data_IF_645353197504
#
_entry.id   IF_645353197504
#
_cell.length_a   1.000
_cell.length_b   1.000
_cell.length_c   1.000
_cell.angle_alpha   90.00
_cell.angle_beta   90.00
_cell.angle_gamma   90.00
#
_symmetry.space_group_name_H-M   'P 1'
#
loop_
_entity.id
_entity.type
_entity.pdbx_description
1 polymer ?
#
# COMPACT_ATOMS: atom_id res chain seq x y z
N UNK A 1 -1.84 -1.51 29.48
CA UNK A 1 -2.38 -1.09 28.11
C UNK A 1 -1.64 -0.14 27.67
N UNK A 2 -0.67 0.38 26.05
CA UNK A 2 -0.25 1.38 25.76
C UNK A 2 -1.04 2.09 26.58
N UNK A 3 -0.48 3.56 25.78
CA UNK A 3 -1.35 4.81 25.96
C UNK A 3 -1.54 5.40 24.43
N UNK A 4 -0.65 5.04 23.24
CA UNK A 4 -0.65 5.26 22.24
C UNK A 4 -0.38 3.90 21.24
N UNK A 5 -1.52 4.02 20.34
CA UNK A 5 -1.46 2.95 19.53
C UNK A 5 -1.38 3.56 18.07
N UNK A 6 -0.26 2.62 17.26
CA UNK A 6 -0.45 2.70 15.35
C UNK A 6 -1.41 2.07 15.02
N UNK A 7 -2.39 2.19 14.09
CA UNK A 7 -3.48 1.75 13.25
C UNK A 7 -3.28 1.95 11.82
N UNK A 8 -3.52 1.33 10.98
CA UNK A 8 -3.55 1.39 9.58
C UNK A 8 -5.24 1.75 9.45
N UNK A 9 -4.93 2.96 8.25
CA UNK A 9 -6.13 3.72 7.87
C UNK A 9 -7.59 2.98 7.38
N UNK A 10 -7.19 1.65 6.68
CA UNK A 10 -8.43 0.68 6.53
C UNK A 10 -9.03 0.33 7.31
N UNK A 11 -8.14 0.10 8.68
CA UNK A 11 -8.48 -0.30 9.95
C UNK A 11 -9.64 0.40 11.00
N UNK A 12 -9.37 1.48 10.78
CA UNK A 12 -9.47 3.31 11.75
C UNK A 12 -11.08 3.05 12.27
N UNK A 13 -11.78 3.46 11.07
CA UNK A 13 -13.39 3.14 10.69
C UNK A 13 -14.28 2.04 11.77
N UNK A 14 -13.13 0.75 11.35
CA UNK A 14 -14.59 -0.48 12.07
C UNK A 14 -13.90 0.19 13.49
N UNK A 15 -12.89 -0.10 13.82
CA UNK A 15 -12.39 -0.33 15.40
C UNK A 15 -13.15 1.00 16.17
N UNK A 16 -12.77 1.92 15.01
CA UNK A 16 -13.56 3.46 16.26
C UNK A 16 -14.97 3.33 16.57
N UNK A 17 -15.89 2.21 14.99
CA UNK A 17 -17.26 2.30 15.18
C UNK A 17 -17.66 0.97 16.13
N UNK A 18 -16.75 0.11 16.55
CA UNK A 18 -17.07 -0.73 17.61
C UNK A 18 -16.63 -0.54 18.60
N UNK A 19 -15.70 0.32 19.12
CA UNK A 19 -15.23 0.76 20.31
C UNK A 19 -15.06 2.19 20.64
N UNK A 20 -16.29 2.64 20.34
CA UNK A 20 -16.55 4.61 20.32
C UNK A 20 -15.78 4.57 21.78
N UNK A 21 -15.98 4.17 23.00
CA UNK A 21 -15.15 4.47 23.96
C UNK A 21 -13.98 4.07 23.96
N UNK A 22 -12.93 3.60 23.51
CA UNK A 22 -11.61 3.25 23.39
C UNK A 22 -11.18 4.41 22.93
N UNK A 23 -11.11 5.20 22.37
CA UNK A 23 -10.19 6.06 21.73
C UNK A 23 -10.79 7.59 22.43
N UNK A 24 -9.70 8.37 22.38
CA UNK A 24 -9.54 9.89 22.78
C UNK A 24 -9.87 10.35 21.15
N UNK A 25 -10.75 11.18 21.14
CA UNK A 25 -11.11 12.42 20.22
C UNK A 25 -10.00 13.63 20.46
N UNK A 26 -9.63 13.82 18.95
CA UNK A 26 -8.40 14.78 19.01
C UNK A 26 -8.94 16.35 18.19
N UNK A 27 -10.25 16.00 18.55
CA UNK A 27 -10.21 17.59 17.64
C UNK A 27 -10.01 18.35 19.14
N UNK A 28 -9.50 19.36 18.79
CA UNK A 28 -9.28 20.32 19.07
C UNK A 28 -7.82 20.83 20.55
N UNK A 29 -7.64 19.36 20.33
CA UNK A 29 -6.07 19.05 20.80
C UNK A 29 -5.10 19.18 20.11
N UNK A 30 -5.50 18.57 18.44
CA UNK A 30 -4.21 18.60 17.67
C UNK A 30 -5.01 19.42 16.62
N UNK A 31 -3.82 20.42 15.88
CA UNK A 31 -4.46 21.17 14.72
C UNK A 31 -4.62 19.99 13.50
N UNK A 32 -5.53 19.29 13.23
CA UNK A 32 -5.72 18.54 11.75
C UNK A 32 -5.41 19.18 10.62
N UNK A 33 -5.85 20.77 10.93
CA UNK A 33 -5.94 21.03 9.81
C UNK A 33 -4.27 21.57 8.33
N UNK A 34 -3.67 20.81 9.51
CA UNK A 34 -2.30 20.94 9.01
C UNK A 34 -1.83 19.50 8.69
N UNK A 35 -2.77 18.35 8.39
CA UNK A 35 -2.44 17.33 7.78
C UNK A 35 -3.77 16.78 6.16
N UNK A 36 -3.23 16.39 5.50
CA UNK A 36 -3.24 15.36 4.38
C UNK A 36 -4.97 15.48 5.01
N UNK A 37 -6.22 15.93 3.97
CA UNK A 37 -7.16 16.22 4.27
C UNK A 37 -7.86 14.40 4.60
N UNK A 38 -7.52 13.86 2.84
CA UNK A 38 -7.64 12.32 2.54
C UNK A 38 -7.79 11.41 3.96
N UNK A 39 -6.76 11.91 4.57
CA UNK A 39 -6.00 11.01 5.89
C UNK A 39 -6.66 11.00 6.87
N UNK A 40 -7.28 12.43 7.24
CA UNK A 40 -8.03 13.35 8.73
C UNK A 40 -9.18 12.45 8.53
N UNK A 41 -9.78 12.05 7.07
CA UNK A 41 -11.60 11.90 6.62
C UNK A 41 -11.16 10.24 7.21
N UNK A 42 -10.26 9.36 7.08
CA UNK A 42 -10.21 8.28 7.06
C UNK A 42 -10.55 7.49 9.09
N UNK A 43 -10.44 8.87 10.08
CA UNK A 43 -10.44 9.35 11.28
C UNK A 43 -11.75 9.43 11.88
N UNK A 44 -12.45 9.57 10.78
CA UNK A 44 -13.66 10.72 11.38
C UNK A 44 -14.80 9.78 11.16
N UNK A 45 -15.41 9.48 12.75
CA UNK A 45 -16.44 8.77 13.04
C UNK A 45 -17.92 9.63 13.46
N UNK A 46 -18.77 9.79 13.26
CA UNK A 46 -19.85 10.61 13.99
C UNK A 46 -19.46 12.12 14.43
N UNK A 47 -18.57 12.38 13.54
CA UNK A 47 -18.45 14.16 12.81
C UNK A 47 -17.05 14.33 14.17
N UNK A 48 -16.29 13.22 14.98
CA UNK A 48 -15.25 13.53 15.45
C UNK A 48 -13.90 12.88 14.92
N UNK A 49 -12.72 13.31 14.82
CA UNK A 49 -11.21 12.71 14.45
C UNK A 49 -10.56 12.09 15.68
N UNK A 50 -10.50 10.83 15.20
CA UNK A 50 -9.60 9.83 16.20
C UNK A 50 -8.33 9.74 16.34
N UNK A 51 -7.79 9.81 14.75
CA UNK A 51 -6.56 10.24 14.41
C UNK A 51 -5.92 11.03 14.54
N UNK A 52 -4.34 11.16 14.54
CA UNK A 52 -3.73 11.87 14.15
C UNK A 52 -2.74 10.75 12.93
N UNK A 53 -2.99 11.39 11.71
CA UNK A 53 -2.71 11.19 10.24
C UNK A 53 -0.69 10.74 10.84
N UNK A 54 -0.08 9.72 10.24
CA UNK A 54 1.19 9.42 10.30
C UNK A 54 1.70 9.80 8.58
N UNK A 55 1.61 8.16 8.58
CA UNK A 55 2.17 8.11 7.22
C UNK A 55 1.90 7.72 6.00
N UNK A 56 1.91 7.82 4.81
CA UNK A 56 1.48 7.79 3.33
C UNK A 56 1.65 6.36 2.98
N UNK A 57 0.56 5.41 2.39
CA UNK A 57 1.02 4.51 1.89
C UNK A 57 1.17 4.35 0.14
N UNK A 58 1.37 5.54 -0.62
CA UNK A 58 1.76 5.36 -1.81
C UNK A 58 2.67 4.45 -2.43
N UNK A 59 2.05 3.66 -3.58
CA UNK A 59 3.05 2.61 -4.36
C UNK A 59 4.11 2.90 -5.17
N UNK A 60 4.95 2.27 -5.35
CA UNK A 60 5.51 2.23 -6.46
C UNK A 60 6.26 1.03 -6.76
N UNK A 61 6.81 0.69 -8.15
CA UNK A 61 7.09 -0.38 -8.60
C UNK A 61 9.01 -0.27 -8.34
N UNK A 62 9.74 -0.71 -7.33
CA UNK A 62 10.81 -0.69 -6.97
C UNK A 62 11.53 -1.78 -8.15
N UNK A 63 12.33 -1.74 -8.55
CA UNK A 63 13.82 -2.32 -9.69
C UNK A 63 14.77 -2.57 -9.60
N UNK A 64 15.58 -3.22 -9.59
CA UNK A 64 16.98 -3.78 -9.34
C UNK A 64 17.34 -3.39 -11.29
N UNK A 65 17.72 -2.19 -11.74
CA UNK A 65 18.46 -1.72 -12.35
C UNK A 65 19.70 -2.72 -12.91
N UNK A 66 20.37 -2.83 -12.13
CA UNK A 66 21.71 -3.85 -12.79
C UNK A 66 20.81 -5.75 -13.61
N UNK A 67 20.08 -6.30 -13.15
CA UNK A 67 18.99 -6.50 -13.12
C UNK A 67 18.12 -6.53 -14.93
N UNK A 68 17.71 -5.76 -14.50
CA UNK A 68 17.04 -4.52 -15.74
C UNK A 68 18.24 -4.75 -16.89
N UNK A 69 19.32 -3.93 -16.66
CA UNK A 69 20.49 -3.89 -17.77
C UNK A 69 20.52 -5.33 -18.45
N UNK A 70 21.09 -6.67 -17.20
CA UNK A 70 20.82 -7.59 -18.23
C UNK A 70 19.79 -8.47 -18.63
N UNK A 71 18.51 -7.91 -18.83
CA UNK A 71 17.54 -7.95 -19.82
C UNK A 71 17.58 -6.98 -20.92
N UNK A 72 18.42 -6.28 -20.62
CA UNK A 72 18.37 -5.02 -22.22
C UNK A 72 17.21 -3.84 -22.01
N UNK A 73 16.76 -3.95 -20.41
CA UNK A 73 16.00 -3.04 -20.16
C UNK A 73 16.50 -2.08 -19.41
N UNK A 74 15.79 -0.89 -18.99
CA UNK A 74 15.36 0.42 -18.15
C UNK A 74 14.62 0.66 -17.32
N UNK A 75 14.49 1.52 -16.12
CA UNK A 75 12.99 1.55 -14.99
C UNK A 75 12.91 2.15 -16.04
N UNK A 76 12.57 3.30 -17.29
CA UNK A 76 11.95 4.01 -17.96
C UNK A 76 11.15 2.90 -18.71
N UNK A 77 11.74 1.84 -19.44
CA UNK A 77 10.35 1.30 -20.09
C UNK A 77 9.27 0.81 -18.80
N UNK A 78 9.13 0.93 -17.47
CA UNK A 78 8.27 0.60 -17.12
C UNK A 78 7.55 1.73 -16.06
N UNK A 79 7.78 2.85 -16.40
CA UNK A 79 6.92 3.71 -16.14
C UNK A 79 5.30 4.36 -17.24
N UNK A 80 4.63 5.17 -16.54
CA UNK A 80 3.24 4.76 -17.36
C UNK A 80 2.43 3.43 -17.90
N UNK A 81 2.61 2.08 -17.72
CA UNK A 81 2.66 1.23 -18.40
C UNK A 81 1.02 0.83 -17.97
N UNK A 82 0.60 -0.33 -18.71
CA UNK A 82 -0.56 -0.85 -18.16
C UNK A 82 0.22 -2.51 -17.75
N UNK A 83 -0.67 -3.47 -16.65
CA UNK A 83 -0.20 -4.64 -16.00
C UNK A 83 0.30 -5.43 -17.36
N UNK A 84 -0.94 -5.60 -18.80
CA UNK A 84 -0.10 -6.08 -19.64
C UNK A 84 1.34 -6.23 -20.24
N UNK A 85 1.12 -4.88 -20.56
CA UNK A 85 3.12 -4.74 -20.62
C UNK A 85 4.25 -4.95 -19.60
N UNK A 86 3.51 -4.65 -18.07
CA UNK A 86 4.31 -5.08 -16.87
C UNK A 86 4.81 -7.12 -17.53
N UNK A 87 3.92 -7.72 -17.46
CA UNK A 87 4.18 -9.35 -17.75
C UNK A 87 4.35 -9.39 -18.96
N UNK A 88 4.91 -8.52 -20.43
CA UNK A 88 5.17 -8.83 -21.41
C UNK A 88 6.84 -8.54 -20.80
N UNK A 89 7.21 -7.07 -20.20
CA UNK A 89 8.53 -6.90 -19.52
C UNK A 89 8.87 -8.13 -18.95
N UNK A 90 8.15 -8.22 -17.83
CA UNK A 90 8.72 -9.45 -17.29
C UNK A 90 8.99 -10.80 -17.75
N UNK A 91 8.29 -11.19 -18.74
CA UNK A 91 9.46 -12.20 -19.72
C UNK A 91 10.06 -12.17 -19.63
N UNK A 92 10.58 -10.57 -20.84
CA UNK A 92 11.59 -10.70 -20.97
C UNK A 92 13.06 -10.74 -19.99
N UNK A 93 12.80 -10.34 -18.91
CA UNK A 93 13.28 -10.32 -17.67
C UNK A 93 13.45 -11.26 -17.20
N UNK A 94 12.72 -12.62 -17.21
CA UNK A 94 12.70 -13.83 -16.68
C UNK A 94 13.49 -14.68 -17.88
N UNK A 95 12.95 -14.39 -18.87
CA UNK A 95 14.07 -15.46 -20.47
C UNK A 95 15.65 -14.92 -20.19
N UNK A 96 16.11 -13.70 -19.75
CA UNK A 96 17.03 -13.23 -20.00
C UNK A 96 18.07 -13.57 -19.01
N UNK A 97 17.51 -13.59 -17.42
CA UNK A 97 18.04 -13.56 -16.16
C UNK A 97 17.52 -14.63 -15.31
N UNK A 98 16.87 -15.19 -15.63
CA UNK A 98 16.12 -16.46 -15.21
C UNK A 98 15.34 -16.20 -13.54
N UNK A 99 14.93 -14.89 -13.20
CA UNK A 99 14.71 -14.23 -12.22
C UNK A 99 13.19 -13.77 -12.70
N UNK A 100 12.28 -14.29 -11.63
CA UNK A 100 10.84 -13.22 -11.59
C UNK A 100 10.98 -12.29 -11.58
N UNK A 101 10.09 -11.43 -11.78
CA UNK A 101 9.92 -9.96 -11.86
C UNK A 101 9.73 -9.46 -10.75
N UNK A 102 8.96 -9.90 -9.84
CA UNK A 102 8.38 -9.26 -8.88
C UNK A 102 8.36 -10.70 -7.74
N UNK A 103 8.17 -10.28 -6.57
CA UNK A 103 7.28 -11.55 -5.26
C UNK A 103 6.13 -10.73 -4.29
N UNK A 104 5.24 -11.44 -4.42
CA UNK A 104 4.25 -10.95 -3.02
C UNK A 104 4.40 -12.29 -2.13
N UNK A 105 4.16 -11.63 -0.88
CA UNK A 105 3.10 -12.76 0.24
C UNK A 105 1.69 -13.47 -0.12
N UNK A 106 2.00 -14.62 -0.66
CA UNK A 106 0.79 -15.76 -0.83
C UNK A 106 -0.56 -15.32 -0.40
N UNK A 107 -0.17 -15.13 1.25
CA UNK A 107 -1.43 -15.29 2.33
C UNK A 107 -1.76 -13.45 2.46
N UNK A 108 -1.80 -12.74 1.24
CA UNK A 108 -2.08 -11.22 1.21
C UNK A 108 -2.71 -10.99 -0.16
N UNK A 109 -3.96 -10.22 -0.12
CA UNK A 109 -4.97 -9.70 -0.90
C UNK A 109 -3.94 -8.35 -1.50
N UNK A 110 -2.99 -8.40 -1.02
CA UNK A 110 -2.54 -7.04 -1.22
C UNK A 110 -2.19 -6.10 -2.29
N UNK A 111 -1.24 -7.25 -3.32
CA UNK A 111 -1.37 -6.49 -4.13
C UNK A 111 -2.71 -6.72 -5.47
N UNK A 112 -3.70 -7.53 -4.91
CA UNK A 112 -5.15 -7.33 -5.49
C UNK A 112 -6.13 -6.03 -5.06
N UNK A 113 -5.05 -5.63 -3.86
CA UNK A 113 -5.93 -4.06 -3.32
C UNK A 113 -5.36 -2.95 -4.15
N UNK A 114 -3.59 -3.23 -4.27
CA UNK A 114 -3.02 -2.64 -4.80
C UNK A 114 -4.02 -1.98 -6.77
N UNK A 115 -3.98 -2.83 -7.09
CA UNK A 115 -4.62 -3.37 -8.35
C UNK A 115 -5.74 -2.49 -8.02
N UNK A 116 -6.81 -2.49 -7.40
CA UNK A 116 -8.11 -2.24 -7.13
C UNK A 116 -8.18 -0.64 -7.06
N UNK A 117 -7.44 -0.57 -5.74
CA UNK A 117 -7.22 1.12 -5.90
C UNK A 117 -6.80 2.11 -7.03
N UNK A 118 -6.35 1.57 -7.94
CA UNK A 118 -5.23 1.97 -9.04
C UNK A 118 -6.94 2.17 -9.53
N UNK A 119 -7.71 1.24 -9.74
CA UNK A 119 -8.82 1.32 -10.70
C UNK A 119 -10.18 2.60 -9.74
N UNK A 120 -9.65 2.88 -9.01
CA UNK A 120 -10.63 3.77 -8.26
C UNK A 120 -12.05 2.82 -7.69
N UNK A 121 -11.87 1.65 -7.38
CA UNK A 121 -12.61 0.85 -6.61
C UNK A 121 -12.40 -0.33 -5.49
N UNK A 122 -13.30 -0.95 -4.90
CA UNK A 122 -13.09 -1.50 -3.58
C UNK A 122 -14.23 -3.06 -3.88
N UNK A 123 -14.40 -3.69 -2.30
CA UNK A 123 -15.16 -4.58 -2.31
C UNK A 123 -16.44 -4.37 -1.96
N UNK A 124 -17.18 -3.21 -1.60
CA UNK A 124 -18.13 -2.79 -1.20
C UNK A 124 -18.46 -0.86 -2.03
N UNK A 125 -19.34 -1.21 -2.66
CA UNK A 125 -20.54 0.29 -3.59
C UNK A 125 -19.87 1.38 -2.59
N UNK A 126 -20.91 2.44 -3.25
CA UNK A 126 -20.31 3.57 -2.53
C UNK A 126 -21.66 3.92 -1.03
N UNK A 127 -22.37 2.67 -1.36
CA UNK A 127 -23.15 2.93 -0.26
C UNK A 127 -23.47 1.49 0.78
N UNK A 128 -21.96 1.20 0.58
CA UNK A 128 -21.46 0.17 1.42
C UNK A 128 -21.94 -1.71 1.44
N UNK A 129 -22.97 -1.93 -0.12
CA UNK A 129 -23.00 -2.99 -0.58
C UNK A 129 -22.03 -3.79 -0.68
N UNK A 130 -21.92 -5.36 -0.47
CA UNK A 130 -21.13 -6.15 -1.36
C UNK A 130 -20.80 -5.11 -2.55
N UNK A 131 -19.39 -5.79 -2.99
CA UNK A 131 -19.41 -5.10 -4.87
C UNK A 131 -18.47 -6.20 -4.96
N UNK A 132 -18.11 -7.65 -4.75
CA UNK A 132 -17.32 -8.78 -5.16
C UNK A 132 -17.20 -9.62 -6.73
N UNK A 133 -18.76 -10.27 -6.61
CA UNK A 133 -18.70 -11.19 -7.71
C UNK A 133 -19.40 -9.61 -8.97
N UNK A 134 -19.48 -8.89 -9.32
CA UNK A 134 -19.86 -7.86 -10.09
C UNK A 134 -18.98 -7.06 -10.26
N UNK A 135 -17.40 -6.82 -9.68
CA UNK A 135 -16.78 -6.16 -10.21
C UNK A 135 -15.68 -6.25 -10.51
N UNK A 136 -16.24 -5.83 -11.91
CA UNK A 136 -14.98 -6.05 -13.14
C UNK A 136 -13.54 -5.94 -12.92
N UNK A 137 -13.40 -4.46 -12.17
CA UNK A 137 -11.86 -4.66 -12.07
C UNK A 137 -11.11 -5.40 -10.94
N UNK A 138 -11.86 -6.25 -10.11
CA UNK A 138 -11.57 -7.37 -9.61
C UNK A 138 -11.29 -8.50 -9.99
N UNK A 139 -12.39 -8.96 -11.30
CA UNK A 139 -12.09 -9.78 -11.93
C UNK A 139 -10.77 -10.03 -12.87
N UNK A 140 -10.39 -8.74 -13.42
CA UNK A 140 -9.43 -8.46 -14.23
C UNK A 140 -8.03 -8.19 -13.00
N UNK A 141 -8.05 -8.03 -12.15
CA UNK A 141 -6.85 -8.54 -11.14
C UNK A 141 -6.47 -9.60 -10.69
N UNK A 142 -7.40 -10.29 -10.11
CA UNK A 142 -7.94 -11.53 -10.13
C UNK A 142 -6.87 -12.42 -11.87
N UNK A 143 -7.52 -12.33 -12.64
CA UNK A 143 -6.87 -12.39 -14.03
C UNK A 143 -5.36 -12.22 -14.02
N UNK A 144 -5.07 -11.07 -13.53
CA UNK A 144 -3.63 -10.51 -14.01
C UNK A 144 -2.78 -11.05 -13.12
N UNK A 145 -3.19 -10.97 -12.12
CA UNK A 145 -1.87 -11.99 -10.55
C UNK A 145 -2.32 -13.12 -10.95
N UNK A 146 -3.20 -14.02 -11.54
CA UNK A 146 -3.34 -15.64 -12.18
C UNK A 146 -2.31 -15.64 -13.34
N UNK A 147 -2.28 -15.12 -14.17
CA UNK A 147 -1.15 -14.92 -15.02
C UNK A 147 0.24 -14.49 -15.04
N UNK A 148 0.44 -13.46 -14.06
CA UNK A 148 2.12 -13.96 -13.53
C UNK A 148 2.33 -14.84 -12.56
N UNK A 149 1.65 -15.56 -11.80
CA UNK A 149 1.84 -16.60 -10.68
C UNK A 149 2.26 -17.85 -11.99
N UNK A 150 1.60 -18.34 -13.06
CA UNK A 150 1.46 -18.83 -14.11
C UNK A 150 2.52 -19.01 -14.76
N UNK A 151 3.13 -17.86 -15.48
CA UNK A 151 3.81 -17.57 -15.96
C UNK A 151 5.02 -17.51 -15.17
N UNK A 152 5.48 -16.96 -14.04
CA UNK A 152 6.78 -17.20 -13.38
C UNK A 152 7.01 -15.89 -13.49
N UNK A 153 6.40 -14.72 -13.46
CA UNK A 153 6.57 -13.75 -13.64
C UNK A 153 6.38 -12.76 -11.78
N UNK A 154 5.62 -12.98 -11.51
CA UNK A 154 5.74 -13.37 -9.51
C UNK A 154 5.58 -14.49 -8.70
N UNK A 155 6.81 -14.79 -8.20
CA UNK A 155 7.11 -15.35 -6.83
C UNK A 155 5.81 -15.02 -6.40
N UNK A 156 5.23 -16.08 -5.28
CA UNK A 156 4.45 -16.31 -4.61
C UNK A 156 5.40 -16.45 -3.05
N UNK A 157 5.54 -15.78 -2.21
CA UNK A 157 6.62 -15.97 -1.11
C UNK A 157 5.39 -16.58 -0.47
N UNK A 158 5.83 -17.66 0.63
CA UNK A 158 4.65 -18.39 1.67
C UNK A 158 4.50 -17.48 3.07
N UNK A 159 5.54 -16.36 3.52
CA UNK A 159 5.09 -15.24 4.16
C UNK A 159 5.53 -13.79 4.37
N UNK A 160 5.61 -12.93 4.93
CA UNK A 160 6.09 -11.94 4.74
C UNK A 160 7.69 -12.23 4.82
N UNK A 161 7.92 -12.71 5.85
CA UNK A 161 9.72 -12.91 5.90
C UNK A 161 10.76 -13.30 4.80
N UNK A 162 9.93 -14.35 4.07
CA UNK A 162 9.99 -14.90 2.57
C UNK A 162 10.20 -14.35 1.73
N UNK A 163 9.06 -13.11 1.61
CA UNK A 163 8.79 -12.03 0.63
C UNK A 163 9.87 -11.25 0.65
N UNK A 164 10.36 -10.62 1.72
CA UNK A 164 11.49 -9.81 2.28
C UNK A 164 12.72 -10.71 1.83
N UNK A 165 12.85 -11.25 1.93
CA UNK A 165 14.28 -12.08 1.93
C UNK A 165 14.45 -12.24 0.38
N UNK A 166 13.19 -12.51 -0.65
CA UNK A 166 13.28 -12.84 -2.10
C UNK A 166 14.19 -10.72 -2.63
N UNK A 167 13.50 -10.03 -2.10
CA UNK A 167 13.89 -8.80 -2.43
C UNK A 167 15.85 -8.50 -1.82
N UNK A 168 16.39 -8.98 -0.64
CA UNK A 168 16.93 -8.87 -0.10
C UNK A 168 18.04 -9.72 -0.74
N UNK A 169 17.63 -10.79 -1.16
CA UNK A 169 19.13 -11.63 -1.80
C UNK A 169 19.04 -11.49 -3.23
N UNK A 170 17.96 -10.42 -3.55
CA UNK A 170 17.99 -10.19 -5.15
C UNK A 170 17.42 -11.54 -6.01
N UNK A 171 16.52 -12.49 -5.59
CA UNK A 171 16.16 -13.59 -6.00
C UNK A 171 14.76 -12.97 -6.75
N UNK A 172 14.82 -11.28 -6.82
CA UNK A 172 14.03 -11.51 -7.50
C UNK A 172 14.61 -9.97 -8.28
N UNK A 173 13.65 -9.51 -9.56
CA UNK A 173 14.42 -7.98 -10.23
C UNK A 173 13.69 -6.91 -9.54
N UNK A 174 12.64 -6.92 -8.52
CA UNK A 174 12.16 -6.09 -7.99
C UNK A 174 10.74 -6.19 -7.31
N UNK A 175 9.78 -5.11 -6.30
CA UNK A 175 8.72 -5.54 -5.91
C UNK A 175 8.01 -4.23 -6.07
N UNK A 176 6.54 -4.48 -5.84
CA UNK A 176 5.56 -3.35 -5.93
C UNK A 176 4.89 -3.36 -4.50
N UNK A 177 5.08 -2.26 -3.81
CA UNK A 177 4.73 -1.91 -2.59
C UNK A 177 4.71 -0.70 -2.12
N UNK A 178 3.96 -0.58 -1.29
CA UNK A 178 3.99 0.66 -0.44
C UNK A 178 5.40 1.51 -0.26
N UNK A 179 5.40 2.52 -0.21
CA UNK A 179 6.68 3.84 0.07
C UNK A 179 7.28 2.95 0.69
N UNK A 180 6.67 2.54 2.14
CA UNK A 180 7.32 1.83 3.50
C UNK A 180 8.62 0.59 2.98
N UNK A 181 7.99 -0.12 2.42
CA UNK A 181 9.08 -0.96 1.92
C UNK A 181 10.96 -0.12 1.67
N UNK A 182 10.68 0.81 1.16
CA UNK A 182 12.24 1.25 1.36
C UNK A 182 12.79 0.95 2.15
N UNK A 183 12.61 0.55 3.53
CA UNK A 183 13.06 0.44 4.51
C UNK A 183 13.89 -1.03 4.44
N UNK A 184 13.18 -2.24 3.90
CA UNK A 184 13.64 -3.02 3.54
C UNK A 184 14.34 -3.40 2.40
N UNK A 185 14.00 -2.60 1.32
CA UNK A 185 15.38 -2.08 0.18
C UNK A 185 16.51 -2.06 0.63
N UNK A 186 16.80 -0.93 1.51
CA UNK A 186 17.87 -0.21 1.95
C UNK A 186 18.49 -1.01 3.11
N UNK A 187 18.16 -1.88 3.60
CA UNK A 187 18.75 -2.58 4.78
C UNK A 187 19.99 -3.77 4.20
N UNK A 188 19.79 -3.80 2.99
CA UNK A 188 21.26 -4.09 2.01
C UNK A 188 22.18 -3.46 1.68
N UNK A 189 23.28 -2.74 2.41
CA UNK A 189 23.79 -1.82 1.69
C UNK A 189 24.46 -2.36 0.30
N UNK A 190 25.09 -3.73 0.44
CA UNK A 190 25.51 -3.97 -1.11
C UNK A 190 24.55 -3.80 -2.64
N UNK A 191 23.71 -3.54 -2.31
CA UNK A 191 22.81 -3.23 -3.59
C UNK A 191 22.13 -1.41 -3.41
N UNK A 192 23.15 -0.67 -2.82
CA UNK A 192 23.26 0.29 -3.02
C UNK A 192 23.54 1.21 -4.14
N UNK A 193 22.91 2.09 -5.20
CA UNK A 193 23.06 2.55 -6.39
C UNK A 193 22.83 1.53 -7.36
N UNK A 194 21.74 0.55 -6.74
CA UNK A 194 21.33 -0.54 -8.13
C UNK A 194 19.66 -0.52 -7.84
N UNK A 195 18.89 0.30 -7.60
CA UNK A 195 17.64 0.50 -7.41
C UNK A 195 17.13 1.82 -8.10
N UNK A 196 15.96 1.56 -8.71
CA UNK A 196 15.18 2.43 -9.27
C UNK A 196 13.77 2.72 -8.97
N UNK A 197 13.06 3.35 -8.46
CA UNK A 197 11.25 3.33 -8.34
C UNK A 197 11.00 4.24 -9.72
N UNK A 198 9.66 3.45 -10.03
CA UNK A 198 8.79 4.28 -11.05
C UNK A 198 7.40 3.64 -10.63
N UNK A 199 5.81 4.28 -11.15
CA UNK A 199 4.72 4.67 -10.78
C UNK A 199 4.50 3.12 -10.95
N UNK A 200 3.44 3.04 -10.31
CA UNK A 200 2.37 1.29 -10.61
C UNK A 200 1.80 1.33 -11.82
N UNK A 201 1.87 -0.07 -12.63
CA UNK A 201 1.25 -0.26 -13.47
C UNK A 201 -0.35 -0.04 -13.63
N UNK A 202 -1.27 0.15 -14.69
CA UNK A 202 -2.43 0.05 -14.79
C UNK A 202 -3.22 -0.54 -15.64
N UNK A 203 -4.51 -1.00 -15.28
CA UNK A 203 -5.39 -2.07 -15.76
C UNK A 203 -6.02 -1.31 -17.21
N UNK A 204 -5.76 -2.03 -18.30
CA UNK A 204 -5.77 -1.34 -19.60
C UNK A 204 -7.55 -1.65 -19.88
N UNK A 205 -8.35 -2.23 -19.22
CA UNK A 205 -9.57 -2.60 -19.68
C UNK A 205 -10.32 -1.86 -18.83
N UNK A 206 -9.96 -0.60 -18.04
CA UNK A 206 -10.55 0.19 -17.15
C UNK A 206 -10.21 1.67 -17.32
N UNK A 207 -11.10 2.50 -17.94
CA UNK A 207 -10.45 3.51 -18.58
C UNK A 207 -10.14 4.65 -17.27
N UNK A 208 -10.65 4.24 -16.32
CA UNK A 208 -10.29 5.36 -15.01
C UNK A 208 -9.17 5.02 -14.10
N UNK A 209 -8.23 3.87 -14.67
CA UNK A 209 -7.62 3.02 -14.09
C UNK A 209 -6.40 3.93 -14.04
N UNK A 210 -5.50 4.39 -13.03
CA UNK A 210 -4.22 5.32 -13.25
C UNK A 210 -3.29 4.57 -12.68
N UNK A 211 -1.66 5.26 -13.30
CA UNK A 211 -0.39 4.95 -12.79
C UNK A 211 -0.23 4.64 -11.32
N UNK A 212 -1.30 5.06 -10.42
CA UNK A 212 -1.05 5.57 -8.82
C UNK A 212 -2.17 4.89 -8.24
N UNK A 213 -1.46 4.47 -7.07
CA UNK A 213 -2.08 3.36 -5.89
C UNK A 213 -1.35 3.70 -4.51
N UNK A 214 -2.63 3.19 -3.46
CA UNK A 214 -2.18 3.29 -2.29
C UNK A 214 -1.58 1.44 -1.51
N UNK A 215 -1.31 1.32 -0.67
CA UNK A 215 -0.95 -0.02 0.01
C UNK A 215 -0.61 0.75 1.74
N UNK A 216 -1.58 -0.05 2.69
CA UNK A 216 -1.34 0.67 4.00
C UNK A 216 -1.38 2.40 4.18
N UNK A 217 -0.76 2.71 5.03
CA UNK A 217 -0.99 4.12 5.57
C UNK A 217 -1.62 4.03 7.02
N UNK A 218 -0.93 4.63 7.54
CA UNK A 218 -1.19 4.51 9.04
C UNK A 218 -1.56 5.81 9.67
N UNK A 219 -2.01 5.76 11.16
CA UNK A 219 -2.56 6.96 11.98
C UNK A 219 -2.06 6.42 13.42
N UNK A 220 -2.21 7.53 14.20
CA UNK A 220 -1.72 7.30 15.45
C UNK A 220 -3.29 7.73 16.31
N UNK A 221 -3.51 6.64 17.51
CA UNK A 221 -4.82 6.81 18.07
C UNK A 221 -3.77 7.02 19.74
N UNK A 222 -5.10 7.79 20.42
CA UNK A 222 -4.61 7.85 22.18
C UNK A 222 -5.50 6.76 22.51
N UNK A 223 -5.23 6.12 23.47
CA UNK A 223 -6.17 5.45 23.71
C UNK A 223 -6.78 6.08 25.58
N UNK A 224 -8.17 5.86 25.27
CA UNK A 224 -9.38 6.72 26.20
C UNK A 224 -9.24 6.21 27.56
N UNK A 225 -8.54 4.98 27.80
CA UNK A 225 -8.19 4.36 29.13
C UNK A 225 -7.10 4.72 29.97
N UNK A 226 -6.58 5.78 28.86
CA UNK A 226 -4.66 6.09 29.28
C UNK A 226 -4.86 6.79 30.59
N UNK A 227 -4.10 6.83 31.45
CA UNK A 227 -4.06 7.07 32.43
C UNK A 227 -3.12 8.65 32.58
N UNK A 228 -2.34 8.64 31.34
CA UNK A 228 -1.28 9.52 30.71
C UNK A 228 -1.74 9.96 29.13
N UNK A 229 -3.34 10.51 28.60
CA UNK A 229 -3.88 10.91 27.74
C UNK A 229 -3.32 12.06 27.30
N UNK A 230 -3.33 13.19 28.71
CA UNK A 230 -2.43 14.48 28.01
C UNK A 230 -1.44 14.94 27.41
N UNK A 231 -0.46 13.74 28.09
CA UNK A 231 1.17 13.81 28.31
C UNK A 231 1.42 12.87 26.56
N UNK A 232 0.20 12.50 26.48
CA UNK A 232 0.21 11.36 25.19
C UNK A 232 -0.24 12.41 23.35
N UNK A 233 -0.59 13.15 23.95
CA UNK A 233 -1.62 14.33 23.14
C UNK A 233 -0.28 15.13 22.88
N UNK A 234 0.51 15.65 23.99
CA UNK A 234 1.34 16.70 24.20
C UNK A 234 2.49 15.84 23.54
N UNK A 235 2.91 14.82 23.63
CA UNK A 235 3.78 14.13 22.48
C UNK A 235 3.34 14.35 21.01
N UNK A 236 2.63 13.69 21.04
CA UNK A 236 2.40 13.81 19.25
C UNK A 236 2.33 14.65 19.33
N UNK A 237 2.00 16.38 19.65
CA UNK A 237 1.87 17.35 19.29
C UNK A 237 3.49 17.79 18.81
N UNK A 238 4.25 17.60 19.83
CA UNK A 238 5.55 18.37 19.67
C UNK A 238 6.40 17.05 18.67
N UNK A 239 5.95 16.23 18.43
CA UNK A 239 6.44 15.22 17.42
C UNK A 239 6.08 15.09 16.11
N UNK A 240 4.65 14.10 15.62
CA UNK A 240 4.40 13.87 14.63
C UNK A 240 3.82 15.34 13.69
N UNK A 241 2.97 15.84 15.20
CA UNK A 241 2.64 17.21 14.28
C UNK A 241 3.37 18.49 14.44
N UNK A 242 4.28 18.39 14.71
CA UNK A 242 5.51 19.65 15.45
C UNK A 242 6.95 19.34 15.27
N UNK A 243 7.12 18.72 14.09
CA UNK A 243 9.00 18.39 14.38
C UNK A 243 8.75 17.88 12.95
N UNK A 244 9.76 18.81 11.98
CA UNK A 244 10.02 18.80 10.69
C UNK A 244 11.66 17.61 10.43
N UNK A 245 12.40 18.19 12.09
CA UNK A 245 13.48 16.88 11.64
C UNK A 245 13.07 15.55 12.39
N UNK A 246 11.96 15.73 12.89
CA UNK A 246 11.27 13.93 12.97
C UNK A 246 11.42 13.62 11.91
N UNK A 247 10.55 13.86 10.64
CA UNK A 247 10.03 13.75 9.38
C UNK A 247 11.46 13.45 8.97
N UNK A 248 12.19 14.54 8.85
CA UNK A 248 13.62 14.56 7.92
C UNK A 248 14.81 13.13 8.56
N UNK A 249 14.30 12.90 9.47
CA UNK A 249 15.13 11.83 10.22
C UNK A 249 14.62 10.41 9.71
N UNK A 250 13.43 10.42 10.10
CA UNK A 250 12.13 8.79 9.56
C UNK A 250 12.54 8.50 7.98
N UNK A 251 12.14 9.32 7.33
CA UNK A 251 12.03 9.26 5.52
C UNK A 251 12.89 8.79 5.37
N UNK A 252 14.22 9.36 4.85
CA UNK A 252 15.41 7.59 4.79
C UNK A 252 15.55 6.72 5.19
N UNK A 253 15.35 6.85 6.63
CA UNK A 253 16.14 5.22 7.14
C UNK A 253 14.64 4.37 6.90
N UNK A 254 13.04 4.85 6.91
CA UNK A 254 12.36 3.81 6.52
C UNK A 254 10.87 4.06 5.70
N UNK A 255 10.96 5.00 4.28
CA UNK A 255 10.50 5.62 3.28
C UNK A 255 9.17 6.32 4.27
N UNK A 256 8.94 5.97 5.26
CA UNK A 256 7.75 6.61 5.69
C UNK A 256 7.40 8.15 5.37
N UNK A 257 6.55 8.30 4.13
CA UNK A 257 6.47 9.63 4.01
C UNK A 257 5.19 10.28 4.84
N UNK A 258 5.36 11.70 5.27
CA UNK A 258 4.70 11.93 6.24
C UNK A 258 3.48 12.89 5.56
N UNK A 259 2.36 12.85 6.57
CA UNK A 259 1.09 12.90 6.33
C UNK A 259 1.51 14.49 6.99
N UNK A 260 1.74 15.57 7.56
CA UNK A 260 2.03 16.40 8.16
C UNK A 260 2.49 17.27 7.02
N UNK A 261 1.42 18.11 6.61
CA UNK A 261 2.07 19.31 5.49
C UNK A 261 2.99 19.52 5.44
N UNK A 262 3.36 20.96 6.58
CA UNK A 262 4.71 21.76 7.02
C UNK A 262 6.00 20.78 6.71
N UNK A 263 6.10 18.99 7.05
CA UNK A 263 7.05 18.14 6.60
C UNK A 263 7.38 18.25 5.42
N UNK A 264 6.22 18.18 4.74
CA UNK A 264 6.96 17.98 3.21
C UNK A 264 7.27 18.99 2.43
N UNK A 265 7.67 20.09 3.24
CA UNK A 265 8.25 21.52 2.17
C UNK A 265 10.15 21.41 2.89
N UNK A 266 10.23 20.16 3.40
CA UNK A 266 11.92 19.58 3.93
C UNK A 266 12.26 19.64 2.68
N UNK A 267 13.74 20.28 2.24
CA UNK A 267 14.26 19.47 1.43
C UNK A 267 14.90 18.05 1.27
N UNK A 268 14.51 16.92 2.38
CA UNK A 268 15.04 16.20 2.90
C UNK A 268 14.33 15.29 1.58
N UNK A 269 12.85 15.61 0.90
CA UNK A 269 12.12 15.51 0.21
C UNK A 269 12.77 15.21 -1.63
N UNK A 270 13.79 16.41 -1.86
CA UNK A 270 13.46 16.57 -2.81
C UNK A 270 15.76 16.29 -3.03
N UNK A 271 16.11 15.69 -2.05
CA UNK A 271 17.52 14.83 -1.92
C UNK A 271 17.68 14.02 -2.23
N UNK A 272 18.72 13.60 -3.37
CA UNK A 272 19.09 12.38 -4.58
C UNK A 272 19.58 11.48 -3.40
N UNK A 273 19.25 10.32 -3.88
CA UNK A 273 19.39 9.24 -3.06
C UNK A 273 20.23 8.29 -3.36
N UNK A 274 21.89 8.11 -2.97
CA UNK A 274 22.63 7.05 -3.53
C UNK A 274 22.06 5.78 -3.51
N UNK A 275 21.48 5.28 -2.73
CA UNK A 275 20.60 4.33 -2.75
C UNK A 275 19.90 4.06 -4.48
N UNK A 276 19.05 4.60 -4.80
CA UNK A 276 18.50 4.76 -5.67
C UNK A 276 19.20 5.37 -7.18
N UNK A 277 20.65 5.41 -7.07
CA UNK A 277 21.23 5.56 -7.94
C UNK A 277 21.35 7.12 -7.87
N UNK A 278 20.95 7.86 -7.37
CA UNK A 278 20.80 9.83 -7.42
C UNK A 278 19.32 10.24 -7.71
N UNK A 279 18.70 9.11 -7.67
CA UNK A 279 16.78 9.42 -7.62
C UNK A 279 16.36 10.36 -6.68
N UNK A 280 15.57 11.26 -7.17
CA UNK A 280 14.81 11.94 -5.86
C UNK A 280 13.43 10.86 -5.78
N UNK A 281 13.81 9.61 -5.20
CA UNK A 281 12.87 8.52 -5.07
C UNK A 281 11.52 9.13 -4.17
N UNK A 282 11.85 10.12 -3.03
CA UNK A 282 10.81 10.34 -2.17
C UNK A 282 10.05 11.54 -2.78
N UNK A 283 10.54 12.80 -3.41
CA UNK A 283 10.16 13.30 -4.67
C UNK A 283 8.94 13.07 -5.40
N UNK A 284 9.29 12.02 -6.10
CA UNK A 284 8.78 11.00 -7.21
C UNK A 284 7.36 10.43 -6.49
N UNK A 285 7.48 9.91 -5.23
CA UNK A 285 6.43 9.03 -4.87
C UNK A 285 5.56 9.84 -4.02
N UNK A 286 5.81 11.02 -3.36
CA UNK A 286 4.98 12.21 -3.04
C UNK A 286 3.82 12.90 -4.53
N UNK A 287 4.66 13.02 -5.85
CA UNK A 287 3.83 13.04 -6.93
C UNK A 287 3.23 12.48 -7.07
N UNK A 288 3.17 10.73 -6.85
CA UNK A 288 2.62 9.78 -6.69
C UNK A 288 1.31 9.37 -6.00
N UNK A 289 1.51 9.86 -4.62
CA UNK A 289 0.30 10.28 -3.85
C UNK A 289 -0.58 11.10 -4.20
N UNK A 290 -0.04 12.52 -4.45
CA UNK A 290 -1.28 13.23 -4.75
C UNK A 290 -2.18 13.11 -6.00
N UNK A 291 -2.24 11.94 -6.92
CA UNK A 291 -2.61 11.14 -7.97
C UNK A 291 -3.60 10.01 -7.68
N UNK A 292 -3.65 9.67 -6.27
CA UNK A 292 -3.99 8.17 -6.07
C UNK A 292 -5.95 8.36 -6.16
N UNK A 293 -6.23 7.57 -6.84
CA UNK A 293 -8.04 7.40 -6.54
C UNK A 293 -8.25 7.49 -4.90
N UNK A 294 -9.37 8.33 -4.81
CA UNK A 294 -9.66 7.83 -3.30
C UNK A 294 -11.02 6.64 -3.69
N UNK A 295 -10.49 6.02 -2.27
CA UNK A 295 -12.15 4.75 -2.38
C UNK A 295 -12.04 4.75 -0.95
N UNK A 296 -13.20 4.05 -0.69
CA UNK A 296 -14.20 3.79 0.15
C UNK A 296 -14.11 2.34 0.91
N UNK A 297 -12.89 1.95 2.06
CA UNK A 297 -13.10 1.14 2.26
C UNK A 297 -13.96 -0.17 3.01
N UNK A 298 -14.67 0.83 4.00
CA UNK A 298 -15.79 0.33 4.71
C UNK A 298 -15.44 -0.99 5.80
N UNK A 299 -16.41 -0.79 6.89
CA UNK A 299 -15.99 -0.88 8.07
C UNK A 299 -15.53 -2.64 7.82
N UNK A 300 -16.12 -3.40 6.99
CA UNK A 300 -15.79 -4.85 6.75
C UNK A 300 -14.52 -5.07 5.59
N UNK A 301 -13.65 -4.30 5.59
CA UNK A 301 -12.57 -4.38 4.63
C UNK A 301 -11.99 -5.71 4.58
N UNK A 302 -11.38 -6.14 6.39
CA UNK A 302 -10.54 -7.10 6.11
C UNK A 302 -11.42 -8.37 6.04
N UNK A 303 -12.93 -8.32 6.20
CA UNK A 303 -13.95 -9.60 6.10
C UNK A 303 -13.80 -9.91 4.79
N UNK A 304 -13.69 -8.96 3.65
CA UNK A 304 -13.60 -8.85 2.55
C UNK A 304 -12.38 -9.41 2.00
N UNK A 305 -11.24 -8.72 2.42
CA UNK A 305 -10.24 -9.08 2.02
C UNK A 305 -9.73 -10.72 2.29
N UNK A 306 -9.92 -10.92 3.62
CA UNK A 306 -9.95 -12.52 3.90
C UNK A 306 -10.42 -13.05 3.01
N UNK A 307 -11.63 -13.01 3.19
CA UNK A 307 -12.33 -14.19 1.48
C UNK A 307 -11.77 -13.99 0.08
N UNK A 308 -10.96 -12.62 -0.33
CA UNK A 308 -10.24 -12.68 -1.35
C UNK A 308 -9.10 -13.14 -1.74
N UNK A 309 -8.34 -13.62 -0.12
CA UNK A 309 -7.61 -14.30 -0.52
C UNK A 309 -7.41 -15.62 -0.36
N UNK A 310 -8.60 -16.20 0.35
CA UNK A 310 -9.27 -17.29 -0.14
C UNK A 310 -9.48 -17.91 -1.71
N UNK A 311 -10.11 -16.98 -1.93
CA UNK A 311 -10.95 -17.13 -3.41
C UNK A 311 -9.58 -16.91 -4.01
N UNK A 312 -8.05 -15.94 -4.10
CA UNK A 312 -6.93 -16.24 -4.63
C UNK A 312 -6.17 -17.84 -4.62
N UNK A 313 -6.19 -18.19 -3.36
CA UNK A 313 -5.50 -19.88 -3.36
C UNK A 313 -6.32 -20.16 -4.19
N UNK A 314 -7.98 -20.78 -4.03
CA UNK A 314 -9.03 -21.12 -5.05
C UNK A 314 -8.70 -21.20 -6.55
N UNK A 315 -8.37 -19.94 -7.41
CA UNK A 315 -8.34 -19.93 -8.03
C UNK A 315 -6.89 -20.19 -9.05
N UNK A 316 -6.11 -19.99 -8.02
CA UNK A 316 -4.20 -21.00 -8.29
C UNK A 316 -4.48 -22.01 -8.54
N UNK A 317 -5.46 -22.77 -7.81
CA UNK A 317 -5.89 -24.55 -7.77
C UNK A 317 -6.05 -25.22 -8.92
N UNK A 318 -6.81 -23.50 -9.84
CA UNK A 318 -7.51 -23.91 -10.99
C UNK A 318 -9.04 -23.59 -11.21
N UNK A 319 -9.83 -23.41 -9.93
CA UNK A 319 -10.91 -23.15 -9.96
C UNK A 319 -11.14 -21.76 -11.16
N UNK A 320 -12.49 -21.60 -11.42
CA UNK A 320 -12.92 -20.61 -12.52
C UNK A 320 -13.10 -19.24 -11.33
N UNK A 321 -12.82 -18.01 -12.11
CA UNK A 321 -12.61 -16.53 -11.31
C UNK A 321 -13.76 -16.24 -10.48
N UNK A 322 -14.81 -16.54 -11.69
CA UNK A 322 -16.20 -15.91 -11.34
C UNK A 322 -16.88 -17.06 -9.85
N UNK A 323 -16.62 -18.31 -10.17
CA UNK A 323 -17.13 -19.05 -9.07
C UNK A 323 -16.49 -18.87 -7.85
N UNK A 324 -15.18 -18.56 -7.48
CA UNK A 324 -14.13 -18.02 -6.44
C UNK A 324 -14.45 -16.95 -5.56
N UNK A 325 -15.21 -16.02 -6.79
CA UNK A 325 -15.42 -14.46 -6.37
C UNK A 325 -16.76 -14.74 -5.71
N UNK A 326 -17.88 -15.51 -6.37
CA UNK A 326 -19.33 -16.05 -5.86
C UNK A 326 -19.12 -16.52 -4.50
N UNK A 327 -18.29 -17.36 -4.30
CA UNK A 327 -18.07 -17.71 -3.12
C UNK A 327 -17.21 -17.16 -2.11
N UNK A 328 -16.10 -16.00 -2.59
CA UNK A 328 -15.81 -15.06 -1.57
C UNK A 328 -17.40 -14.16 -1.15
N UNK A 329 -18.02 -13.70 -1.62
CA UNK A 329 -19.11 -12.43 -1.92
C UNK A 329 -19.91 -13.41 -0.76
N UNK A 330 -20.52 -14.85 -0.79
CA UNK A 330 -21.05 -15.25 -0.03
C UNK A 330 -20.90 -15.44 1.34
N UNK A 331 -19.33 -15.52 1.41
CA UNK A 331 -18.78 -15.46 2.31
C UNK A 331 -18.78 -14.38 3.47
N UNK A 332 -18.59 -13.23 2.54
CA UNK A 332 -18.67 -12.03 3.20
C UNK A 332 -19.96 -11.24 3.90
N UNK A 333 -21.00 -11.57 2.78
CA UNK A 333 -22.37 -11.24 3.33
C UNK A 333 -22.61 -11.79 4.32
N UNK A 334 -22.64 -13.34 4.55
CA UNK A 334 -23.40 -14.35 5.57
C UNK A 334 -22.29 -13.54 6.45
N UNK A 335 -20.88 -13.08 7.00
CA UNK A 335 -20.43 -12.64 7.92
C UNK A 335 -20.65 -10.91 8.64
N UNK A 336 -21.56 -10.37 7.89
CA UNK A 336 -21.61 -8.93 7.48
C UNK A 336 -23.58 -8.99 7.96
N UNK A 337 -23.90 -9.88 7.84
CA UNK A 337 -25.79 -10.34 7.95
C UNK A 337 -26.24 -9.33 6.40
N UNK A 338 -25.75 -9.43 6.10
CA UNK A 338 -26.42 -8.89 4.37
C UNK A 338 -27.32 -10.22 3.80
#
# INVERSE_FOLDING_TARGET
MPDIILMQDNAAEKNISAYPKAFLPLDGKIDLSQFASYKVDFGKVNGKCYTLPFDNGATATFLRTDTLAEAGLTPADFNDITWDRFIELGRIVKAKTGKPLVSMPQDSADFIAIMMQSAGTWYFDANGKTNIVNNKALHECMRIYSQMIAEGICLAATDWNAYIATIQTGAVAGTINGCWIIGSITAVPEQSGKWAAVNTPRIASMPESVNYSSNGGSSWMVLASSKNADVAVDFLNKTFAGSTELYDTILPKSGAIGTWLPAGSSPVYSKPQDFFAGQKVFEDIVGYAAKIPRVKYGIYNYEARDAISIALYDILAGKDITEALKSAQETVMFQIGE
#
